data_IF_258270966432
#
_entry.id   IF_258270966432
#
_cell.length_a   1.000
_cell.length_b   1.000
_cell.length_c   1.000
_cell.angle_alpha   90.00
_cell.angle_beta   90.00
_cell.angle_gamma   90.00
#
_symmetry.space_group_name_H-M   'P 1'
#
loop_
_entity.id
_entity.type
_entity.pdbx_description
1 polymer ?
#
# COMPACT_ATOMS: atom_id res chain seq x y z
N UNK A 1 14.18 28.78 -8.36
CA UNK A 1 15.33 27.99 -7.56
C UNK A 1 14.76 27.16 -6.66
N UNK A 2 14.71 27.76 -5.82
CA UNK A 2 14.00 27.65 -4.31
C UNK A 2 12.96 26.47 -4.53
N UNK A 3 11.77 26.77 -4.82
CA UNK A 3 10.77 25.89 -5.14
C UNK A 3 11.10 25.05 -5.22
N UNK A 4 12.13 24.53 -6.52
CA UNK A 4 12.39 23.54 -7.21
C UNK A 4 13.39 22.91 -6.71
N UNK A 5 14.13 22.87 -5.36
CA UNK A 5 14.67 22.49 -4.68
C UNK A 5 14.26 21.78 -3.36
N UNK A 6 13.06 22.54 -3.29
CA UNK A 6 12.11 22.27 -2.17
C UNK A 6 11.49 20.89 -2.31
N UNK A 7 10.98 21.14 -4.22
CA UNK A 7 10.25 19.91 -4.43
C UNK A 7 11.41 18.34 -4.82
N UNK A 8 12.15 18.56 -5.04
CA UNK A 8 13.22 17.96 -5.24
C UNK A 8 13.55 17.08 -4.19
N UNK A 9 13.82 17.75 -2.70
CA UNK A 9 14.19 17.43 -1.63
C UNK A 9 12.93 16.52 -0.79
N UNK A 10 12.14 16.81 -1.01
CA UNK A 10 10.86 16.38 -1.02
C UNK A 10 10.15 14.83 -1.38
N UNK A 11 10.63 14.59 -3.02
CA UNK A 11 11.24 13.70 -3.15
C UNK A 11 11.77 12.95 -2.48
N UNK A 12 13.05 13.30 -1.96
CA UNK A 12 14.47 12.40 -1.70
C UNK A 12 13.41 11.73 -0.65
N UNK A 13 13.14 11.99 0.17
CA UNK A 13 12.25 11.58 1.31
C UNK A 13 11.32 10.65 1.51
N UNK A 14 9.83 11.01 0.43
CA UNK A 14 9.45 9.82 0.05
C UNK A 14 9.86 8.47 -0.76
N UNK A 15 11.10 9.20 -1.98
CA UNK A 15 11.82 8.10 -2.44
C UNK A 15 12.19 7.06 -1.55
N UNK A 16 12.77 7.27 -0.52
CA UNK A 16 13.48 6.22 0.34
C UNK A 16 12.35 5.49 1.18
N UNK A 17 11.21 5.95 1.70
CA UNK A 17 10.53 4.45 2.25
C UNK A 17 10.06 4.51 0.77
N UNK A 18 9.31 4.51 -0.60
CA UNK A 18 9.16 3.85 -1.13
C UNK A 18 9.86 3.19 -1.99
N UNK A 19 10.94 3.22 -1.76
CA UNK A 19 11.66 2.69 -2.33
C UNK A 19 12.27 1.42 -2.02
N UNK A 20 12.58 1.69 -0.34
CA UNK A 20 12.67 0.33 0.57
C UNK A 20 11.19 -0.58 0.87
N UNK A 21 10.43 0.07 0.43
CA UNK A 21 8.64 -0.85 0.20
C UNK A 21 8.88 -1.36 -0.94
N UNK A 22 9.37 -1.07 -1.96
CA UNK A 22 8.99 -1.80 -3.16
C UNK A 22 10.34 -3.08 -3.33
N UNK A 23 11.74 -2.88 -3.00
CA UNK A 23 12.77 -3.58 -2.67
C UNK A 23 11.96 -5.18 -1.86
N UNK A 24 11.57 -4.52 -0.13
CA UNK A 24 11.73 -5.41 0.87
C UNK A 24 9.85 -5.89 0.23
N UNK A 25 9.06 -5.38 -0.13
CA UNK A 25 7.47 -5.70 -0.57
C UNK A 25 6.93 -6.58 0.98
N UNK A 26 7.32 -5.46 1.66
CA UNK A 26 7.31 -5.62 2.77
C UNK A 26 6.61 -3.90 4.20
N UNK A 27 5.30 -3.66 4.05
CA UNK A 27 5.16 -2.62 4.68
C UNK A 27 5.88 -2.52 6.08
N UNK A 28 5.70 -3.91 6.86
CA UNK A 28 6.20 -3.91 8.45
C UNK A 28 7.57 -3.38 8.48
N UNK A 29 8.24 -4.28 7.32
CA UNK A 29 9.59 -4.15 7.43
C UNK A 29 10.11 -2.48 6.80
N UNK A 30 9.51 -1.86 6.25
CA UNK A 30 9.43 -0.39 5.93
C UNK A 30 9.27 0.48 6.90
N UNK A 31 7.99 0.10 7.96
CA UNK A 31 7.61 0.96 9.12
C UNK A 31 8.64 2.09 9.67
N UNK A 32 9.46 1.37 10.70
CA UNK A 32 10.78 2.45 10.95
C UNK A 32 11.36 3.37 10.09
N UNK A 33 11.18 3.50 8.59
CA UNK A 33 11.72 4.13 7.55
C UNK A 33 10.60 5.42 7.34
N UNK A 34 9.67 4.48 7.20
CA UNK A 34 8.04 5.76 7.09
C UNK A 34 8.24 6.71 7.99
N UNK A 35 8.35 5.39 9.43
CA UNK A 35 8.29 7.00 10.67
C UNK A 35 9.23 8.00 10.91
N UNK A 36 10.44 7.94 10.50
CA UNK A 36 11.34 9.01 10.64
C UNK A 36 11.23 9.83 9.39
N UNK A 37 10.56 9.48 8.14
CA UNK A 37 10.99 10.02 7.12
C UNK A 37 9.49 10.93 7.19
N UNK A 38 8.37 10.70 8.07
CA UNK A 38 7.39 11.62 8.47
C UNK A 38 7.34 12.73 9.33
N UNK A 39 8.48 11.92 10.57
CA UNK A 39 8.67 12.74 11.40
C UNK A 39 9.72 14.05 10.54
N UNK A 40 10.60 13.44 9.74
CA UNK A 40 11.31 14.66 9.11
C UNK A 40 10.70 15.73 8.45
N UNK A 41 9.20 15.75 8.02
CA UNK A 41 8.27 16.30 6.99
C UNK A 41 7.98 17.13 8.48
N UNK A 42 7.84 16.93 9.13
CA UNK A 42 7.01 17.50 10.43
C UNK A 42 6.17 17.47 11.23
N UNK A 43 5.34 15.80 10.55
CA UNK A 43 4.78 14.95 11.49
C UNK A 43 5.12 15.14 12.59
N UNK A 44 4.51 15.19 13.67
CA UNK A 44 4.68 14.57 15.50
C UNK A 44 4.68 13.47 15.45
N UNK A 45 5.91 13.05 16.05
CA UNK A 45 6.02 11.72 16.58
C UNK A 45 4.75 10.97 17.55
N UNK A 46 4.12 11.89 17.94
CA UNK A 46 2.68 10.93 18.49
C UNK A 46 1.55 10.63 17.28
N UNK A 47 1.47 11.44 16.38
CA UNK A 47 0.73 10.87 14.82
C UNK A 47 1.54 9.95 14.68
N UNK A 48 2.72 9.61 13.68
CA UNK A 48 3.45 9.01 13.37
C UNK A 48 3.80 7.80 13.83
N UNK A 49 4.15 7.73 14.92
CA UNK A 49 3.87 6.30 15.76
C UNK A 49 2.40 5.59 15.83
N UNK A 50 1.32 6.33 15.99
CA UNK A 50 0.17 5.74 16.12
C UNK A 50 -0.41 5.61 14.79
N UNK A 51 -0.22 6.30 13.58
CA UNK A 51 -1.31 6.23 12.08
C UNK A 51 -0.37 5.44 11.55
N UNK A 52 0.97 5.42 11.51
CA UNK A 52 1.74 4.33 10.27
C UNK A 52 1.43 2.95 10.62
N UNK A 53 1.87 2.33 11.89
CA UNK A 53 1.87 1.13 12.31
C UNK A 53 0.59 0.40 12.24
N UNK A 54 -0.81 1.28 12.38
CA UNK A 54 -1.89 1.01 12.11
C UNK A 54 -2.12 1.27 10.81
N UNK A 55 -1.61 2.07 9.78
CA UNK A 55 -1.98 1.80 8.51
C UNK A 55 -1.39 0.60 7.89
N UNK A 56 -0.20 0.31 8.20
CA UNK A 56 0.75 -0.62 7.43
C UNK A 56 -0.06 -2.45 7.98
N UNK A 57 -0.72 -2.58 9.06
CA UNK A 57 -1.33 -3.55 8.96
C UNK A 57 -2.87 -3.40 9.29
N UNK A 58 -4.05 -2.10 8.55
CA UNK A 58 -5.20 -2.34 8.34
C UNK A 58 -5.23 -1.37 6.54
N UNK A 59 -4.21 -0.71 6.56
CA UNK A 59 -4.96 0.10 5.50
C UNK A 59 -3.75 -0.45 4.07
N UNK A 60 -4.42 -1.58 2.89
CA UNK A 60 -3.98 -2.11 2.02
C UNK A 60 -4.94 -1.45 0.54
N UNK A 61 -5.20 -0.47 0.14
CA UNK A 61 -5.30 -0.09 -0.80
C UNK A 61 -4.87 -1.03 -2.52
N UNK A 62 -3.81 -0.87 -2.36
CA UNK A 62 -2.49 -1.34 -3.20
C UNK A 62 -3.27 -2.94 -3.42
N UNK A 63 -3.36 -3.38 -2.44
CA UNK A 63 -4.23 -4.87 -2.06
C UNK A 63 -5.32 -5.52 -2.53
N UNK A 64 -6.27 -4.20 -2.35
CA UNK A 64 -7.28 -4.40 -2.67
C UNK A 64 -7.41 -4.42 -4.11
N UNK A 65 -6.83 -2.86 -5.16
CA UNK A 65 -6.93 -2.97 -6.23
C UNK A 65 -6.07 -3.86 -6.51
N UNK A 66 -5.36 -4.44 -6.40
CA UNK A 66 -4.58 -5.78 -7.06
C UNK A 66 -5.57 -6.83 -7.33
N UNK A 67 -5.90 -7.35 -6.19
CA UNK A 67 -7.08 -8.27 -6.16
C UNK A 67 -8.08 -8.28 -6.76
N UNK A 68 -8.43 -6.96 -7.21
CA UNK A 68 -9.57 -6.62 -7.94
C UNK A 68 -9.57 -6.88 -9.46
N UNK A 69 -8.39 -6.22 -9.64
CA UNK A 69 -7.91 -6.61 -11.07
C UNK A 69 -7.39 -7.97 -11.24
N UNK A 70 -6.99 -8.67 -10.59
CA UNK A 70 -6.35 -10.03 -10.77
C UNK A 70 -7.61 -11.21 -10.88
N UNK A 71 -8.42 -10.80 -10.12
CA UNK A 71 -9.66 -11.86 -9.98
C UNK A 71 -10.51 -11.81 -11.52
N UNK A 72 -10.85 -9.96 -11.34
CA UNK A 72 -11.17 -9.83 -13.00
C UNK A 72 -10.60 -10.27 -14.31
N UNK A 73 -9.48 -10.37 -14.29
CA UNK A 73 -8.51 -10.47 -15.82
C UNK A 73 -8.76 -11.84 -15.29
N UNK A 74 -8.91 -12.86 -14.92
CA UNK A 74 -9.08 -14.17 -14.53
C UNK A 74 -10.07 -14.72 -14.79
N UNK A 75 -11.48 -14.03 -14.45
CA UNK A 75 -12.58 -14.19 -14.66
C UNK A 75 -12.83 -13.66 -16.11
N UNK A 76 -12.27 -12.68 -16.73
CA UNK A 76 -12.45 -12.56 -18.52
C UNK A 76 -11.72 -13.43 -19.45
N UNK A 77 -10.58 -14.25 -18.72
CA UNK A 77 -9.53 -15.33 -19.21
C UNK A 77 -10.31 -16.62 -19.13
N UNK A 78 -11.09 -16.89 -18.60
CA UNK A 78 -12.20 -17.93 -17.86
C UNK A 78 -13.36 -18.13 -18.71
N UNK A 79 -13.42 -17.01 -19.28
CA UNK A 79 -14.93 -16.83 -20.25
C UNK A 79 -16.13 -16.92 -19.03
N UNK A 80 -15.46 -16.42 -18.08
CA UNK A 80 -16.86 -16.39 -17.00
C UNK A 80 -17.28 -15.10 -17.17
N UNK A 81 -19.07 -14.81 -17.45
CA UNK A 81 -20.22 -13.97 -17.77
C UNK A 81 -19.50 -12.38 -16.54
N UNK A 82 -19.08 -11.66 -16.75
CA UNK A 82 -18.67 -10.24 -16.38
C UNK A 82 -20.32 -9.38 -15.77
N UNK A 83 -20.70 -9.44 -15.03
CA UNK A 83 -21.90 -8.81 -14.67
C UNK A 83 -22.02 -7.70 -13.62
N UNK A 84 -22.45 -6.15 -13.57
CA UNK A 84 -21.98 -5.46 -12.96
C UNK A 84 -22.23 -5.78 -11.33
N UNK A 85 -22.86 -6.56 -11.10
CA UNK A 85 -23.51 -7.22 -9.78
C UNK A 85 -21.86 -7.89 -9.62
N UNK A 86 -21.43 -8.96 -10.36
CA UNK A 86 -20.42 -9.52 -9.84
C UNK A 86 -19.26 -8.34 -9.87
N UNK A 87 -18.58 -7.50 -10.91
CA UNK A 87 -17.84 -6.82 -10.48
C UNK A 87 -17.65 -6.21 -9.19
N UNK A 88 -19.30 -5.65 -8.48
CA UNK A 88 -19.41 -5.06 -7.36
C UNK A 88 -18.83 -5.93 -5.98
N UNK A 89 -19.41 -7.29 -6.15
CA UNK A 89 -19.04 -8.62 -5.47
C UNK A 89 -17.73 -9.11 -5.25
N UNK A 90 -16.80 -9.03 -6.52
CA UNK A 90 -15.60 -8.74 -6.36
C UNK A 90 -14.52 -7.55 -5.64
N UNK A 91 -15.36 -6.36 -6.03
CA UNK A 91 -14.81 -5.60 -5.25
C UNK A 91 -14.78 -5.20 -3.54
N UNK A 92 -15.79 -5.76 -3.11
CA UNK A 92 -16.40 -5.67 -1.82
C UNK A 92 -15.72 -6.80 -1.31
N UNK A 93 -15.59 -8.35 -1.60
CA UNK A 93 -14.63 -8.83 -1.28
C UNK A 93 -13.46 -8.68 -1.36
N UNK A 94 -12.48 -8.20 -2.47
CA UNK A 94 -11.43 -7.49 -2.58
C UNK A 94 -11.06 -6.66 -1.28
N UNK A 95 -12.12 -5.73 -0.86
CA UNK A 95 -11.77 -4.81 0.27
C UNK A 95 -11.58 -5.72 1.44
N UNK A 96 -12.53 -6.62 1.97
CA UNK A 96 -12.23 -7.07 2.74
C UNK A 96 -11.51 -8.09 3.03
N UNK A 97 -10.75 -8.89 1.78
CA UNK A 97 -9.46 -9.81 2.06
C UNK A 97 -8.58 -8.90 1.83
N UNK A 98 -7.98 -7.48 1.96
CA UNK A 98 -7.01 -6.85 1.89
C UNK A 98 -7.14 -6.63 2.65
N UNK A 99 -8.18 -6.26 3.87
CA UNK A 99 -7.87 -5.66 5.09
C UNK A 99 -7.12 -6.91 6.39
N UNK A 100 -7.58 -8.40 6.01
CA UNK A 100 -7.07 -9.72 6.47
C UNK A 100 -5.58 -10.03 6.40
N UNK A 101 -4.91 -9.28 5.23
CA UNK A 101 -3.61 -9.18 4.34
C UNK A 101 -2.79 -9.03 5.88
N UNK A 102 -1.20 -9.79 5.54
CA UNK A 102 -0.18 -9.50 6.92
C UNK A 102 0.67 -8.46 5.79
N UNK A 103 1.03 -7.42 6.38
CA UNK A 103 2.26 -6.43 5.49
C UNK A 103 3.62 -7.23 5.19
N UNK A 104 3.54 -8.75 4.78
CA UNK A 104 4.45 -9.54 4.80
C UNK A 104 4.60 -10.04 3.13
N UNK A 105 5.59 -10.14 2.43
CA UNK A 105 5.84 -10.34 1.30
C UNK A 105 4.78 -12.04 0.89
N UNK A 106 4.18 -12.04 -0.13
CA UNK A 106 3.30 -13.18 -0.65
C UNK A 106 2.11 -12.92 -0.21
N UNK A 107 1.71 -11.86 0.75
CA UNK A 107 0.47 -12.18 1.82
C UNK A 107 -0.96 -12.19 0.85
N UNK A 108 -0.72 -11.44 -0.42
CA UNK A 108 -1.76 -11.28 -1.38
C UNK A 108 -2.16 -12.75 -1.94
N UNK A 109 -1.39 -13.38 -2.31
CA UNK A 109 -1.43 -14.40 -2.92
C UNK A 109 -3.07 -15.36 -2.01
N UNK A 110 -2.81 -15.39 -1.10
CA UNK A 110 -4.20 -16.41 -0.06
C UNK A 110 -5.25 -15.50 0.00
N UNK A 111 -5.24 -14.45 0.21
CA UNK A 111 -6.40 -13.18 -0.32
C UNK A 111 -7.07 -13.55 -1.82
N UNK A 112 -6.27 -13.53 -2.69
CA UNK A 112 -6.67 -13.75 -4.64
C UNK A 112 -7.45 -14.77 -4.27
N UNK A 113 -6.37 -16.44 -3.53
CA UNK A 113 -7.18 -17.48 -3.53
C UNK A 113 -8.51 -17.61 -3.00
N UNK A 114 -8.40 -17.20 -1.78
CA UNK A 114 -9.89 -16.82 -1.22
C UNK A 114 -10.98 -16.39 -1.77
N UNK A 115 -11.17 -15.35 -2.86
CA UNK A 115 -11.55 -14.32 -3.80
C UNK A 115 -12.01 -15.19 -4.99
N UNK A 116 -11.06 -16.09 -5.54
CA UNK A 116 -11.28 -16.75 -6.88
C UNK A 116 -12.20 -17.73 -6.30
N UNK A 117 -12.23 -18.32 -5.17
CA UNK A 117 -12.89 -19.50 -4.80
C UNK A 117 -14.36 -19.53 -4.12
N UNK A 118 -14.42 -18.22 -4.20
CA UNK A 118 -16.01 -17.55 -4.01
C UNK A 118 -16.56 -17.31 -5.69
N UNK A 119 -16.03 -17.75 -6.37
CA UNK A 119 -15.93 -17.39 -7.64
C UNK A 119 -16.82 -18.71 -8.52
N UNK A 120 -16.84 -19.42 -8.10
CA UNK A 120 -17.43 -20.98 -8.69
C UNK A 120 -16.73 -21.59 -9.96
N UNK A 121 -15.18 -21.33 -9.99
CA UNK A 121 -14.02 -21.51 -10.80
C UNK A 121 -13.93 -23.08 -10.70
N UNK A 122 -13.83 -23.95 -11.54
CA UNK A 122 -13.56 -24.99 -11.46
C UNK A 122 -11.81 -25.34 -10.80
N UNK A 123 -11.79 -26.42 -10.10
CA UNK A 123 -10.65 -26.53 -8.95
C UNK A 123 -9.25 -26.49 -10.22
N UNK A 124 -9.55 -27.18 -11.30
CA UNK A 124 -8.33 -26.83 -12.54
C UNK A 124 -8.19 -25.83 -12.52
N UNK A 125 -9.11 -24.74 -13.01
CA UNK A 125 -9.27 -23.55 -13.21
C UNK A 125 -8.11 -22.58 -11.97
N UNK A 126 -8.89 -22.78 -10.83
CA UNK A 126 -7.95 -22.18 -9.57
C UNK A 126 -6.73 -22.11 -9.44
N UNK A 127 -5.99 -23.70 -9.75
CA UNK A 127 -4.98 -24.07 -9.90
C UNK A 127 -4.08 -23.26 -11.17
N UNK A 128 -4.89 -23.33 -12.17
CA UNK A 128 -3.59 -22.88 -13.39
C UNK A 128 -4.12 -21.34 -13.29
N UNK A 129 -4.64 -20.22 -12.77
CA UNK A 129 -4.86 -18.99 -12.35
C UNK A 129 -4.29 -18.64 -11.48
N UNK A 130 -3.87 -19.60 -10.03
CA UNK A 130 -3.15 -19.30 -9.14
C UNK A 130 -1.52 -19.26 -9.64
N UNK A 131 -1.11 -19.88 -10.42
CA UNK A 131 0.06 -20.30 -10.73
C UNK A 131 0.46 -19.67 -11.63
N UNK A 132 -0.76 -18.83 -12.75
CA UNK A 132 -0.56 -17.61 -13.61
C UNK A 132 0.41 -16.77 -12.29
N UNK A 133 -0.76 -15.93 -11.53
CA UNK A 133 -0.48 -15.09 -10.82
C UNK A 133 0.62 -15.20 -9.90
N UNK A 134 1.24 -16.47 -9.21
CA UNK A 134 2.26 -16.82 -8.78
C UNK A 134 3.70 -16.54 -9.01
N UNK A 135 3.45 -16.08 -10.93
CA UNK A 135 4.40 -15.79 -11.65
C UNK A 135 4.65 -14.63 -11.54
N UNK A 136 4.10 -13.67 -11.66
CA UNK A 136 3.70 -12.05 -11.53
C UNK A 136 4.08 -11.93 -9.96
N UNK A 137 3.70 -12.52 -9.23
CA UNK A 137 2.89 -12.06 -7.56
C UNK A 137 4.45 -10.96 -7.16
N UNK A 138 5.89 -11.54 -7.53
CA UNK A 138 6.89 -10.63 -7.28
C UNK A 138 7.04 -9.53 -6.92
N UNK A 139 7.05 -8.80 -8.85
CA UNK A 139 6.51 -7.56 -9.28
C UNK A 139 5.53 -7.17 -8.67
N UNK A 140 4.24 -7.39 -8.16
CA UNK A 140 2.89 -6.87 -7.89
C UNK A 140 2.94 -6.39 -6.84
N UNK A 141 3.52 -7.44 -6.06
CA UNK A 141 3.99 -7.09 -4.39
C UNK A 141 4.80 -6.38 -3.88
N UNK A 142 5.22 -6.07 -5.11
CA UNK A 142 6.48 -4.63 -4.62
C UNK A 142 5.76 -3.54 -5.13
N UNK A 143 5.15 -3.65 -5.97
CA UNK A 143 4.08 -2.14 -6.34
C UNK A 143 3.17 -1.70 -5.72
N UNK A 144 2.53 -3.23 -5.18
CA UNK A 144 1.18 -3.03 -4.29
C UNK A 144 1.66 -2.49 -2.78
N UNK A 145 2.98 -3.06 -2.07
CA UNK A 145 3.68 -2.62 -1.24
C UNK A 145 4.29 -1.07 -1.14
N UNK A 146 4.27 -0.69 -1.96
CA UNK A 146 4.85 0.81 -2.70
C UNK A 146 3.57 1.46 -2.23
N UNK A 147 2.47 1.18 -3.11
CA UNK A 147 1.23 2.30 -2.61
C UNK A 147 0.53 1.96 -1.58
N UNK A 148 0.60 1.16 -0.88
CA UNK A 148 0.22 0.75 0.62
C UNK A 148 1.23 1.98 1.19
N UNK A 149 1.88 1.82 1.67
CA UNK A 149 3.10 2.82 2.33
C UNK A 149 3.56 3.76 1.81
N UNK A 150 2.82 4.60 0.78
CA UNK A 150 2.64 5.92 -0.05
C UNK A 150 1.29 5.92 0.51
N UNK A 151 0.27 5.73 0.76
CA UNK A 151 -1.28 6.15 0.80
C UNK A 151 -0.87 6.03 2.78
N UNK A 152 0.17 5.33 3.52
CA UNK A 152 -0.26 5.33 4.91
C UNK A 152 0.23 6.88 5.50
N UNK A 153 1.42 7.47 4.45
CA UNK A 153 1.85 8.53 4.68
C UNK A 153 0.77 9.77 4.19
N UNK A 154 -0.22 9.70 3.58
CA UNK A 154 -0.78 11.07 3.25
C UNK A 154 -1.67 10.70 4.24
N UNK A 155 -2.92 9.27 5.02
CA UNK A 155 -3.38 9.39 5.87
C UNK A 155 -2.80 9.88 7.21
N UNK A 156 -1.03 9.76 7.29
CA UNK A 156 -0.86 10.47 8.83
C UNK A 156 -0.63 11.69 8.28
N UNK A 157 -0.50 12.62 7.15
CA UNK A 157 -0.65 13.80 7.34
C UNK A 157 -1.50 14.33 7.11
N UNK A 158 -2.80 14.01 6.74
CA UNK A 158 -3.71 14.50 6.55
C UNK A 158 -4.56 14.34 7.90
N UNK A 159 -4.25 13.23 9.08
CA UNK A 159 -4.26 13.74 10.40
C UNK A 159 -3.57 14.49 11.31
N UNK A 160 -2.39 14.60 10.83
CA UNK A 160 -1.69 15.84 11.91
C UNK A 160 -2.01 17.09 11.55
N UNK A 161 -2.79 17.16 10.21
CA UNK A 161 -3.03 18.73 9.59
C UNK A 161 -4.08 19.16 10.74
N UNK A 162 -5.26 18.02 10.61
CA UNK A 162 -6.30 18.07 11.52
C UNK A 162 -6.20 18.25 12.51
N UNK A 163 -5.21 18.04 12.98
CA UNK A 163 -5.26 17.74 14.77
C UNK A 163 -4.09 18.81 15.15
N UNK A 164 -3.45 19.84 14.22
CA UNK A 164 -3.05 20.95 14.35
C UNK A 164 -1.37 20.33 14.88
N UNK A 165 -1.12 18.83 14.58
CA UNK A 165 0.53 18.52 14.67
C UNK A 165 1.68 18.30 13.51
N UNK A 166 1.75 19.25 13.19
CA UNK A 166 2.30 20.10 11.71
C UNK A 166 3.33 20.75 11.66
N UNK A 167 4.12 20.88 12.26
CA UNK A 167 5.22 21.94 12.34
C UNK A 167 5.65 21.82 10.88
N UNK A 168 4.89 22.98 10.27
CA UNK A 168 5.12 23.61 9.26
C UNK A 168 6.56 24.51 8.47
N UNK A 169 7.70 24.64 10.13
CA UNK A 169 8.71 25.15 9.78
C UNK A 169 9.83 23.98 9.35
N UNK A 170 9.48 22.62 9.95
CA UNK A 170 10.34 21.50 9.60
C UNK A 170 9.50 21.40 8.36
N UNK A 171 8.71 21.15 7.62
CA UNK A 171 7.88 20.90 6.33
C UNK A 171 8.38 21.69 5.13
N UNK A 172 8.66 22.91 5.91
CA UNK A 172 8.68 24.17 4.67
C UNK A 172 11.02 23.92 4.44
N UNK A 173 11.23 23.75 5.76
CA UNK A 173 12.93 23.68 6.00
C UNK A 173 13.18 22.15 6.35
N UNK A 174 12.99 20.87 5.63
CA UNK A 174 13.86 19.79 6.33
C UNK A 174 15.13 20.17 6.99
N UNK A 175 15.97 20.80 6.45
CA UNK A 175 17.58 21.12 6.82
C UNK A 175 17.60 21.35 8.30
N UNK A 176 16.66 21.71 8.81
CA UNK A 176 16.31 22.36 10.63
C UNK A 176 16.09 21.00 11.39
N UNK A 177 15.74 19.58 10.19
CA UNK A 177 15.85 18.61 11.62
C UNK A 177 16.92 17.98 11.65
N UNK A 178 18.32 18.12 10.85
CA UNK A 178 19.22 17.81 11.03
C UNK A 178 20.18 18.88 12.07
N UNK A 179 19.78 20.08 12.35
CA UNK A 179 20.25 20.64 13.41
C UNK A 179 19.84 20.50 14.84
N UNK A 180 18.16 19.71 14.96
CA UNK A 180 17.71 19.47 16.03
C UNK A 180 17.87 17.90 16.47
N UNK A 181 18.52 17.09 15.43
CA UNK A 181 17.99 15.40 16.27
C UNK A 181 20.13 15.34 16.68
#
# INVERSE_FOLDING_TARGET
>A
LHKAIRRQRQMCIRDRATMVAFGTASSSATLPLTIACCEKRGISHKIASFVLPLGATLNFDGSALLQTVAVIFLTQAYQVPLDPFLIIQIALLAIVASSTCAGIPGGGLITIALILNGMGLSPEQLVAGFAFLFTIERITDMLRTTLNVTSDTVVAATIADNENEINYDLLNNPQAYEEIA
#
